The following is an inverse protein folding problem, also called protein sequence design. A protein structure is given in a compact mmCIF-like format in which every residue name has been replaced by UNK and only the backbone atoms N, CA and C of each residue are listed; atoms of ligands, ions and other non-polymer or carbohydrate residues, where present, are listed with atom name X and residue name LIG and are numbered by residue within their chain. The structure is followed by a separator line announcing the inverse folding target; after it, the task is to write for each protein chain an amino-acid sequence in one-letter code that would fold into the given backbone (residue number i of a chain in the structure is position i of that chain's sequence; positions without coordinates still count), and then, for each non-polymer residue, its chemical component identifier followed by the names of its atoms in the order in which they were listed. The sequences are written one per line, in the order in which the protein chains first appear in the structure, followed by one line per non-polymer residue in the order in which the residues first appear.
data_IF_552768146486
#
_entry.id   IF_552768146486
#
_cell.length_a   1.000
_cell.length_b   1.000
_cell.length_c   1.000
_cell.angle_alpha   90.00
_cell.angle_beta   90.00
_cell.angle_gamma   90.00
#
_symmetry.space_group_name_H-M   'P 1'
#
loop_
_entity.id
_entity.type
_entity.pdbx_description
1 polymer ?
#
# COMPACT_ATOMS: atom_id res chain seq x y z
N UNK A 1 -10.58 2.82 -0.16
CA UNK A 1 -11.18 4.33 0.04
C UNK A 1 -11.78 4.58 -1.32
N UNK A 2 -11.36 4.58 -2.50
CA UNK A 2 -12.38 4.81 -3.38
C UNK A 2 -13.20 4.15 -3.34
N UNK A 3 -14.28 3.21 -2.65
CA UNK A 3 -15.25 2.51 -3.13
C UNK A 3 -16.12 3.78 -2.12
N UNK A 4 -15.48 4.18 -1.02
CA UNK A 4 -16.18 4.73 0.06
C UNK A 4 -16.58 6.05 -0.39
N UNK A 5 -15.56 6.61 -0.84
CA UNK A 5 -15.65 7.96 -1.85
C UNK A 5 -16.38 7.96 -2.83
N UNK A 6 -16.68 7.00 -3.62
CA UNK A 6 -17.89 6.65 -4.21
C UNK A 6 -19.41 7.10 -3.53
N UNK A 7 -19.18 6.13 -2.48
CA UNK A 7 -20.75 6.09 -1.34
C UNK A 7 -20.89 7.43 -0.45
N UNK A 8 -19.89 8.48 -0.43
CA UNK A 8 -20.10 9.38 -0.25
C UNK A 8 -20.58 10.29 -0.53
N UNK A 9 -19.82 10.73 -2.23
CA UNK A 9 -19.80 11.59 -3.36
C UNK A 9 -21.23 11.22 -4.06
N UNK A 10 -21.76 9.86 -4.09
CA UNK A 10 -23.05 9.37 -4.24
C UNK A 10 -24.26 9.69 -3.24
N UNK A 11 -23.64 10.16 -2.08
CA UNK A 11 -24.71 10.68 -0.52
C UNK A 11 -25.40 9.41 -0.40
N UNK A 12 -24.50 7.98 0.07
CA UNK A 12 -24.96 7.21 0.43
C UNK A 12 -24.72 6.93 2.13
N UNK A 13 -23.59 7.10 2.37
CA UNK A 13 -22.59 7.40 3.70
C UNK A 13 -22.28 8.59 4.32
N UNK A 14 -22.49 9.28 5.46
CA UNK A 14 -21.15 9.94 5.99
C UNK A 14 -20.20 10.47 5.46
N UNK A 15 -19.43 11.61 5.69
CA UNK A 15 -18.13 11.72 5.72
C UNK A 15 -17.06 11.00 5.97
N UNK A 16 -16.27 10.56 5.33
CA UNK A 16 -15.35 9.13 5.80
C UNK A 16 -13.87 9.37 5.90
N UNK A 17 -13.58 10.67 6.00
CA UNK A 17 -12.30 11.09 6.84
C UNK A 17 -12.63 11.62 7.95
N UNK A 18 -13.40 10.79 9.45
CA UNK A 18 -13.23 11.23 10.73
C UNK A 18 -12.47 10.42 11.57
N UNK A 19 -11.99 10.39 12.70
CA UNK A 19 -12.12 9.64 13.45
C UNK A 19 -13.45 9.39 14.76
N UNK A 20 -14.16 10.18 14.65
CA UNK A 20 -14.93 10.30 15.77
C UNK A 20 -16.67 9.29 15.48
N UNK A 21 -16.56 8.46 16.25
CA UNK A 21 -17.42 7.34 16.47
C UNK A 21 -18.97 7.49 17.17
N UNK A 22 -19.09 8.71 17.19
CA UNK A 22 -20.34 9.64 17.50
C UNK A 22 -21.13 9.33 16.50
N UNK A 23 -22.71 8.74 16.77
CA UNK A 23 -24.34 9.27 16.12
C UNK A 23 -24.87 10.23 16.75
N UNK A 24 -25.49 10.70 15.07
CA UNK A 24 -26.49 11.56 15.34
C UNK A 24 -27.74 11.26 16.25
N UNK A 25 -28.45 11.85 17.43
CA UNK A 25 -29.61 11.40 18.19
C UNK A 25 -30.68 10.84 16.52
N UNK A 26 -30.85 11.62 15.75
CA UNK A 26 -31.91 11.12 14.81
C UNK A 26 -31.23 9.96 14.05
N UNK A 27 -29.52 9.50 13.69
CA UNK A 27 -29.63 8.18 13.66
C UNK A 27 -29.72 7.26 14.50
N UNK A 28 -29.05 7.67 16.05
CA UNK A 28 -29.45 6.38 16.73
C UNK A 28 -31.06 5.92 16.69
N UNK A 29 -32.04 7.15 16.76
CA UNK A 29 -33.33 6.58 17.05
C UNK A 29 -33.83 5.83 16.05
N UNK A 30 -33.67 6.06 14.66
CA UNK A 30 -34.02 5.05 13.34
C UNK A 30 -33.07 4.18 13.58
N UNK A 31 -32.04 3.63 13.94
CA UNK A 31 -31.26 2.87 14.26
C UNK A 31 -32.15 1.51 14.98
N UNK A 32 -32.83 2.34 16.65
CA UNK A 32 -33.28 1.67 17.23
C UNK A 32 -35.12 0.99 17.17
N UNK A 33 -34.64 2.10 15.82
CA UNK A 33 -36.61 1.80 15.27
C UNK A 33 -36.10 0.54 14.40
N UNK A 34 -35.34 0.16 13.86
CA UNK A 34 -35.14 -0.57 12.70
C UNK A 34 -34.89 -2.20 13.07
N UNK A 35 -34.43 -1.58 14.28
CA UNK A 35 -33.88 -2.95 15.46
C UNK A 35 -35.21 -4.08 15.73
N UNK A 36 -36.11 -2.85 17.03
CA UNK A 36 -36.92 -3.07 17.05
C UNK A 36 -37.64 -3.68 16.35
N UNK A 37 -38.49 -3.18 14.83
CA UNK A 37 -38.71 -3.40 13.72
C UNK A 37 -38.69 -5.34 13.30
N UNK A 38 -37.07 -5.08 12.86
CA UNK A 38 -36.90 -6.25 12.25
C UNK A 38 -36.34 -7.68 13.27
N UNK A 39 -35.96 -7.56 14.73
CA UNK A 39 -35.08 -8.63 15.46
C UNK A 39 -36.13 -8.55 16.51
N UNK A 40 -36.88 -7.15 16.87
CA UNK A 40 -37.60 -7.38 18.27
C UNK A 40 -36.88 -6.57 19.02
N UNK A 41 -37.25 -6.49 20.22
CA UNK A 41 -37.29 -5.26 21.19
C UNK A 41 -35.86 -6.07 22.39
N UNK A 42 -35.72 -7.16 22.66
CA UNK A 42 -35.05 -8.15 23.12
C UNK A 42 -33.91 -7.51 22.22
N UNK A 43 -33.44 -7.61 20.93
CA UNK A 43 -31.98 -7.12 20.30
C UNK A 43 -31.77 -6.11 20.55
N UNK A 44 -32.49 -4.57 21.70
CA UNK A 44 -32.18 -3.28 21.43
C UNK A 44 -31.34 -3.46 22.56
N UNK A 45 -29.88 -2.80 22.29
CA UNK A 45 -28.88 -2.71 23.50
C UNK A 45 -28.97 -1.34 24.35
N UNK A 46 -28.03 -1.68 25.37
CA UNK A 46 -28.84 -0.84 26.49
C UNK A 46 -28.82 0.89 25.99
N UNK A 47 -30.12 1.79 26.11
CA UNK A 47 -29.99 2.56 26.24
C UNK A 47 -29.10 4.06 25.88
N UNK A 48 -27.72 3.75 26.64
CA UNK A 48 -26.74 4.43 26.95
C UNK A 48 -26.21 5.33 25.16
N UNK A 49 -26.31 6.77 24.72
CA UNK A 49 -26.10 7.11 23.71
C UNK A 49 -24.58 7.33 24.21
N UNK A 50 -23.83 7.32 23.99
CA UNK A 50 -22.49 7.57 23.50
C UNK A 50 -21.23 7.40 24.84
N UNK A 51 -20.66 5.87 24.52
CA UNK A 51 -19.56 5.81 24.90
C UNK A 51 -18.66 6.81 24.04
N UNK A 52 -18.77 7.81 24.25
CA UNK A 52 -17.59 8.83 23.73
C UNK A 52 -16.28 8.23 24.69
N UNK A 53 -15.45 7.32 23.70
CA UNK A 53 -13.58 7.34 23.74
C UNK A 53 -13.61 9.00 23.89
N UNK A 54 -12.86 9.67 25.32
CA UNK A 54 -12.26 10.81 25.55
C UNK A 54 -10.74 10.45 24.91
N UNK A 55 -9.66 11.60 24.35
CA UNK A 55 -10.66 12.87 24.26
C UNK A 55 -9.69 13.66 23.17
N UNK A 56 -9.84 14.78 22.71
CA UNK A 56 -9.21 16.13 21.99
C UNK A 56 -9.87 17.29 21.94
N UNK A 57 -9.30 18.63 21.85
CA UNK A 57 -9.91 19.52 22.29
C UNK A 57 -11.00 19.74 20.65
N UNK A 58 -12.19 20.28 21.21
CA UNK A 58 -13.78 20.55 20.59
C UNK A 58 -13.64 21.25 19.07
N UNK A 59 -13.36 19.95 18.15
CA UNK A 59 -13.75 20.59 16.49
C UNK A 59 -14.95 19.43 15.98
N UNK A 60 -15.12 18.57 17.27
CA UNK A 60 -16.21 17.23 16.83
C UNK A 60 -17.70 17.58 16.26
N UNK A 61 -17.41 18.61 15.17
CA UNK A 61 -18.61 18.51 14.04
C UNK A 61 -18.87 17.04 13.60
N UNK A 62 -18.08 16.31 13.83
CA UNK A 62 -17.73 15.24 12.30
C UNK A 62 -18.81 13.86 12.90
N UNK A 63 -19.35 13.33 12.48
CA UNK A 63 -20.07 12.14 13.05
C UNK A 63 -18.78 10.49 12.12
N UNK A 64 -19.71 9.89 12.89
CA UNK A 64 -19.45 8.20 12.24
C UNK A 64 -19.65 8.00 10.80
N UNK A 65 -18.80 7.43 10.20
CA UNK A 65 -19.30 6.90 9.13
C UNK A 65 -20.03 5.42 8.92
N UNK A 66 -21.46 6.14 8.44
CA UNK A 66 -22.88 5.57 8.52
C UNK A 66 -23.63 5.87 7.38
N UNK A 67 -24.66 4.93 6.97
CA UNK A 67 -25.70 5.37 5.80
C UNK A 67 -26.41 6.74 6.36
N UNK A 68 -26.53 7.37 5.51
CA UNK A 68 -27.09 8.78 5.26
C UNK A 68 -28.61 8.21 5.42
N UNK A 69 -29.10 7.60 4.26
CA UNK A 69 -30.74 6.70 5.04
C UNK A 69 -30.33 5.39 5.35
N UNK A 70 -30.84 4.78 6.84
CA UNK A 70 -30.34 3.83 7.21
C UNK A 70 -31.64 2.44 6.80
N UNK A 71 -32.74 3.24 6.72
CA UNK A 71 -33.91 2.53 6.02
C UNK A 71 -33.50 2.11 4.73
N UNK A 72 -32.40 1.80 4.24
CA UNK A 72 -32.46 1.46 2.78
C UNK A 72 -31.26 0.56 3.41
N UNK A 73 -32.44 -1.04 2.75
CA UNK A 73 -31.20 -2.45 2.86
C UNK A 73 -30.33 -1.94 1.84
N UNK A 74 -29.97 -1.41 1.02
CA UNK A 74 -29.09 -2.04 -0.24
C UNK A 74 -29.27 -0.76 -1.33
N UNK A 75 -28.18 -0.06 -1.53
CA UNK A 75 -27.53 1.26 -2.13
C UNK A 75 -27.68 0.94 -3.71
N UNK A 76 -28.79 1.86 -4.08
CA UNK A 76 -28.61 1.61 -6.36
C UNK A 76 -27.28 2.20 -6.78
N UNK A 77 -26.57 0.83 -6.77
CA UNK A 77 -25.19 1.44 -7.41
C UNK A 77 -24.99 0.04 -7.97
N UNK A 78 -24.22 -0.13 -9.51
CA UNK A 78 -24.18 -0.56 -10.28
C UNK A 78 -22.61 -1.83 -9.89
N UNK A 79 -21.92 -1.32 -8.88
CA UNK A 79 -20.83 -1.89 -8.38
C UNK A 79 -21.27 -2.98 -6.85
N UNK A 80 -20.75 -4.49 -7.68
CA UNK A 80 -20.96 -4.96 -6.60
C UNK A 80 -19.92 -4.94 -4.92
N UNK A 81 -19.17 -4.38 -5.24
CA UNK A 81 -18.32 -4.32 -4.11
C UNK A 81 -18.64 -2.86 -3.14
N UNK A 82 -18.75 -1.87 -3.98
CA UNK A 82 -19.64 -0.50 -3.16
C UNK A 82 -21.16 -0.55 -2.34
N UNK A 83 -21.81 -1.77 -3.17
CA UNK A 83 -22.78 -1.93 -2.26
C UNK A 83 -22.73 -3.13 -1.12
N UNK A 84 -21.78 -3.98 -1.13
CA UNK A 84 -20.92 -5.00 0.14
C UNK A 84 -20.76 -3.89 1.27
N UNK A 85 -19.91 -2.93 0.85
CA UNK A 85 -19.20 -1.85 1.80
C UNK A 85 -20.18 -0.79 2.15
N UNK A 86 -21.53 -0.94 1.60
CA UNK A 86 -22.62 -0.49 1.95
C UNK A 86 -23.02 -0.94 2.99
N UNK A 87 -23.30 -2.08 2.63
CA UNK A 87 -23.63 -3.08 4.01
C UNK A 87 -23.42 -3.62 4.67
N UNK A 88 -21.92 -3.76 4.72
CA UNK A 88 -21.38 -3.69 6.12
C UNK A 88 -21.35 -2.83 6.95
N UNK A 89 -20.98 -0.82 6.33
CA UNK A 89 -21.06 -0.08 6.97
C UNK A 89 -22.40 0.36 7.98
N UNK A 90 -23.73 -0.75 7.19
CA UNK A 90 -24.75 -0.47 7.99
C UNK A 90 -25.28 -1.17 8.73
N UNK A 91 -24.50 -2.23 8.62
CA UNK A 91 -24.38 -3.64 9.65
C UNK A 91 -23.76 -2.81 10.47
N UNK A 92 -22.40 -2.42 10.87
CA UNK A 92 -21.58 -2.02 11.85
C UNK A 92 -22.89 -0.75 12.63
N UNK A 93 -23.41 0.31 11.61
CA UNK A 93 -24.30 1.14 12.34
C UNK A 93 -25.10 0.48 13.45
N UNK A 94 -26.24 -0.37 12.44
CA UNK A 94 -27.37 -1.20 13.24
C UNK A 94 -26.56 -1.99 14.62
N UNK A 95 -25.66 -3.15 14.69
CA UNK A 95 -24.75 -3.76 15.21
C UNK A 95 -24.28 -2.77 16.65
N UNK A 96 -23.80 -2.01 16.26
CA UNK A 96 -23.84 -0.88 17.32
C UNK A 96 -24.48 -0.37 18.73
N UNK A 97 -25.90 -0.61 18.38
CA UNK A 97 -26.89 -0.11 18.95
C UNK A 97 -27.79 -1.59 19.46
N UNK A 98 -26.98 -2.65 18.66
CA UNK A 98 -28.03 -4.01 19.36
C UNK A 98 -28.08 -4.51 20.67
N UNK A 99 -27.87 -5.06 21.43
CA UNK A 99 -28.02 -6.25 22.70
C UNK A 99 -26.72 -7.09 22.31
N UNK A 100 -25.71 -7.33 23.40
CA UNK A 100 -24.48 -8.50 23.07
C UNK A 100 -25.12 -9.42 22.57
N UNK A 101 -24.22 -10.15 22.02
CA UNK A 101 -24.56 -11.82 21.47
C UNK A 101 -23.92 -12.72 22.50
N UNK A 102 -24.96 -13.73 23.01
CA UNK A 102 -24.74 -14.38 24.02
C UNK A 102 -24.26 -15.61 23.55
N UNK A 103 -23.31 -16.29 24.30
CA UNK A 103 -22.84 -17.63 24.03
C UNK A 103 -22.87 -18.66 25.38
N UNK A 104 -23.40 -19.56 25.56
CA UNK A 104 -23.00 -20.75 26.40
C UNK A 104 -21.23 -21.44 26.11
N UNK A 105 -20.73 -21.88 27.17
CA UNK A 105 -19.31 -21.99 27.12
C UNK A 105 -19.35 -22.96 28.54
N UNK A 106 -18.84 -24.46 27.51
CA UNK A 106 -18.82 -25.51 28.92
C UNK A 106 -16.74 -25.95 28.69
N UNK A 107 -16.33 -25.53 29.55
CA UNK A 107 -15.15 -26.20 29.33
C UNK A 107 -14.74 -27.73 30.37
N UNK A 108 -14.57 -28.92 29.63
CA UNK A 108 -14.23 -30.03 30.05
C UNK A 108 -12.80 -30.85 30.42
N UNK A 109 -13.00 -31.26 31.35
CA UNK A 109 -11.70 -32.10 31.66
C UNK A 109 -12.08 -33.59 31.69
N UNK A 110 -11.55 -35.02 31.10
CA UNK A 110 -11.92 -36.05 31.57
C UNK A 110 -10.78 -36.55 31.65
N UNK A 111 -11.14 -37.49 32.79
CA UNK A 111 -10.16 -38.64 32.42
C UNK A 111 -10.19 -40.01 31.34
N UNK A 112 -9.10 -40.53 31.57
CA UNK A 112 -8.83 -41.53 30.19
C UNK A 112 -8.24 -42.83 30.59
N UNK A 113 -8.58 -44.50 30.97
CA UNK A 113 -7.89 -44.96 31.63
C UNK A 113 -6.45 -45.14 31.31
N UNK A 114 -6.25 -44.97 29.54
CA UNK A 114 -5.35 -45.44 29.08
C UNK A 114 -4.44 -44.08 29.02
N UNK A 115 -4.65 -43.08 29.61
CA UNK A 115 -3.54 -41.44 29.63
C UNK A 115 -3.21 -41.45 30.82
N UNK A 116 -1.84 -41.09 31.42
CA UNK A 116 -1.90 -40.46 32.59
C UNK A 116 -2.24 -38.79 32.87
N UNK A 117 -2.40 -38.10 32.05
CA UNK A 117 -3.08 -36.58 32.00
C UNK A 117 -4.42 -36.52 31.83
N UNK A 118 -5.34 -36.00 31.96
CA UNK A 118 -6.47 -35.72 31.69
C UNK A 118 -6.92 -34.84 30.23
N UNK A 119 -7.54 -35.79 30.07
CA UNK A 119 -7.77 -34.48 28.28
C UNK A 119 -8.67 -32.91 28.42
N UNK A 120 -8.21 -32.26 28.15
CA UNK A 120 -8.85 -30.94 28.39
C UNK A 120 -9.39 -30.40 26.82
N UNK A 121 -11.01 -29.80 27.11
CA UNK A 121 -11.35 -29.48 25.82
C UNK A 121 -12.14 -28.34 26.01
N UNK A 122 -13.28 -27.66 24.70
CA UNK A 122 -14.23 -26.68 25.82
C UNK A 122 -15.12 -27.06 24.20
N UNK A 123 -16.32 -26.75 24.81
CA UNK A 123 -17.55 -26.41 23.62
C UNK A 123 -18.39 -25.23 23.66
N UNK A 124 -18.54 -24.70 22.81
CA UNK A 124 -19.43 -23.49 22.83
C UNK A 124 -20.65 -23.39 21.60
N UNK A 125 -21.60 -22.72 22.00
CA UNK A 125 -22.85 -22.58 21.16
C UNK A 125 -23.56 -21.24 21.58
N UNK A 126 -23.99 -20.74 20.61
CA UNK A 126 -24.88 -19.02 20.50
C UNK A 126 -25.94 -19.50 21.23
N UNK A 127 -26.53 -18.94 22.17
CA UNK A 127 -27.45 -19.03 23.08
C UNK A 127 -28.35 -17.01 22.23
N UNK A 128 -27.96 -16.57 22.04
CA UNK A 128 -28.84 -15.14 22.05
C UNK A 128 -27.84 -14.51 20.89
N UNK A 129 -28.43 -14.48 19.38
CA UNK A 129 -27.86 -13.58 18.40
C UNK A 129 -27.37 -12.12 18.89
N UNK A 130 -28.27 -11.26 19.41
CA UNK A 130 -27.78 -10.07 19.81
C UNK A 130 -27.38 -8.90 18.31
N UNK A 131 -26.01 -8.17 18.61
CA UNK A 131 -25.50 -7.50 17.42
C UNK A 131 -24.89 -8.89 15.86
N UNK A 132 -25.01 -9.71 16.41
CA UNK A 132 -24.87 -10.72 15.11
C UNK A 132 -25.50 -10.80 14.39
N UNK A 133 -26.80 -10.58 14.59
CA UNK A 133 -28.07 -10.91 13.50
C UNK A 133 -27.95 -9.67 12.49
N UNK A 134 -27.68 -8.50 12.75
CA UNK A 134 -27.51 -7.64 11.60
C UNK A 134 -25.91 -7.43 10.69
N UNK A 135 -25.01 -8.61 11.28
CA UNK A 135 -23.53 -8.86 10.75
C UNK A 135 -23.79 -10.07 9.84
N UNK A 136 -24.89 -10.55 9.91
CA UNK A 136 -25.24 -12.38 9.37
C UNK A 136 -24.10 -12.36 7.96
N UNK A 137 -24.35 -12.02 7.49
CA UNK A 137 -23.40 -11.99 5.74
C UNK A 137 -22.77 -11.99 5.64
N UNK A 138 -21.92 -11.57 6.89
CA UNK A 138 -20.47 -11.41 7.02
C UNK A 138 -19.42 -12.33 7.69
N UNK A 139 -20.42 -12.95 8.96
CA UNK A 139 -20.24 -14.17 9.70
C UNK A 139 -19.92 -15.55 9.43
N UNK A 140 -19.39 -15.85 9.48
CA UNK A 140 -19.13 -17.87 9.38
C UNK A 140 -20.35 -18.08 10.01
N UNK A 141 -21.26 -19.35 9.88
CA UNK A 141 -21.92 -19.77 10.67
C UNK A 141 -21.53 -20.33 12.06
N UNK A 142 -22.43 -20.70 12.73
CA UNK A 142 -21.44 -20.98 14.08
C UNK A 142 -23.18 -22.12 15.00
N UNK A 143 -22.77 -22.99 15.71
CA UNK A 143 -23.64 -23.82 16.81
C UNK A 143 -24.48 -22.86 17.17
N UNK A 144 -25.57 -22.95 17.40
CA UNK A 144 -26.79 -22.97 18.26
C UNK A 144 -27.36 -23.53 19.01
N UNK A 145 -27.04 -24.58 19.14
CA UNK A 145 -27.29 -25.59 20.24
C UNK A 145 -26.30 -26.33 20.95
N UNK A 146 -26.03 -27.03 22.19
CA UNK A 146 -25.19 -27.61 22.78
C UNK A 146 -25.08 -29.13 21.70
N UNK A 147 -24.16 -29.40 21.69
CA UNK A 147 -24.06 -30.67 20.88
C UNK A 147 -24.90 -32.09 21.75
N UNK A 148 -25.21 -32.85 20.88
CA UNK A 148 -26.11 -34.13 21.19
C UNK A 148 -25.47 -34.79 22.50
N UNK A 149 -24.48 -34.62 22.66
CA UNK A 149 -23.38 -35.49 23.71
C UNK A 149 -23.78 -35.02 25.50
N UNK A 150 -23.58 -35.82 26.14
CA UNK A 150 -24.18 -35.69 27.26
C UNK A 150 -22.72 -34.85 28.04
N UNK A 151 -23.70 -33.61 28.51
CA UNK A 151 -22.17 -32.91 29.24
C UNK A 151 -22.21 -32.60 30.66
N UNK A 152 -23.11 -33.42 31.37
CA UNK A 152 -22.80 -33.50 32.63
C UNK A 152 -21.94 -34.22 33.38
N UNK A 153 -21.14 -33.79 34.58
CA UNK A 153 -20.52 -34.36 35.55
C UNK A 153 -20.36 -35.77 35.36
N UNK A 154 -19.49 -36.60 35.65
CA UNK A 154 -19.77 -37.99 35.46
C UNK A 154 -20.11 -38.65 34.13
N UNK A 155 -20.50 -37.71 33.40
CA UNK A 155 -20.61 -38.19 32.07
C UNK A 155 -19.80 -39.33 31.13
N UNK A 156 -19.47 -40.31 30.50
CA UNK A 156 -18.83 -41.33 30.20
C UNK A 156 -19.21 -41.44 28.44
N UNK A 157 -17.84 -40.83 27.41
CA UNK A 157 -17.81 -40.40 26.75
C UNK A 157 -16.78 -42.10 26.17
N UNK A 158 -17.31 -42.30 24.58
CA UNK A 158 -16.79 -43.74 23.56
C UNK A 158 -15.71 -42.44 22.99
N UNK A 159 -14.75 -42.85 22.86
CA UNK A 159 -13.90 -42.25 22.37
C UNK A 159 -14.20 -42.51 20.53
N UNK A 160 -14.48 -41.45 19.83
CA UNK A 160 -14.79 -41.99 18.13
C UNK A 160 -13.95 -42.83 17.91
N UNK A 161 -13.80 -44.20 17.14
CA UNK A 161 -12.91 -44.82 16.01
C UNK A 161 -12.09 -44.31 15.32
N UNK A 162 -10.40 -44.85 14.95
CA UNK A 162 -10.07 -43.88 14.23
C UNK A 162 -10.67 -44.11 12.93
N UNK A 163 -10.57 -42.43 11.79
CA UNK A 163 -10.77 -42.82 10.22
C UNK A 163 -10.29 -43.73 9.64
N UNK A 164 -10.72 -43.93 8.06
CA UNK A 164 -10.17 -45.00 7.41
C UNK A 164 -8.57 -44.20 6.75
N UNK A 165 -8.30 -42.70 7.44
CA UNK A 165 -6.61 -42.00 7.13
C UNK A 165 -6.07 -42.19 8.20
N UNK A 166 -6.24 -42.67 9.51
CA UNK A 166 -5.63 -41.44 10.58
C UNK A 166 -5.93 -42.69 11.70
N UNK A 167 -5.04 -42.42 12.86
CA UNK A 167 -5.19 -42.72 14.30
C UNK A 167 -5.66 -41.50 15.53
N UNK A 168 -6.41 -42.05 16.35
CA UNK A 168 -7.53 -41.37 17.44
C UNK A 168 -6.59 -42.44 18.63
N UNK A 169 -5.87 -41.36 19.61
CA UNK A 169 -5.08 -39.94 19.28
C UNK A 169 -4.53 -39.65 18.42
N UNK A 170 -4.51 -38.71 17.87
CA UNK A 170 -3.45 -37.80 17.13
C UNK A 170 -2.58 -37.18 17.81
N UNK A 171 -0.73 -38.01 17.62
CA UNK A 171 0.31 -36.74 17.87
C UNK A 171 0.24 -35.16 16.92
N UNK A 172 -0.27 -34.07 17.24
CA UNK A 172 0.08 -32.96 16.84
C UNK A 172 1.31 -32.08 17.10
N UNK A 173 2.18 -31.95 16.44
CA UNK A 173 3.91 -31.31 16.71
C UNK A 173 3.08 -30.20 16.03
N UNK A 174 3.63 -29.20 16.90
CA UNK A 174 3.94 -27.57 16.61
C UNK A 174 4.99 -26.92 17.13
N UNK A 175 5.24 -25.52 16.11
CA UNK A 175 6.19 -24.65 16.50
C UNK A 175 6.23 -23.74 16.93
N UNK A 176 6.85 -22.75 17.73
CA UNK A 176 6.73 -21.60 18.23
C UNK A 176 7.12 -20.85 16.37
N UNK A 177 5.90 -19.71 16.44
CA UNK A 177 6.15 -18.79 15.07
C UNK A 177 6.75 -17.51 15.25
N UNK A 178 7.37 -16.88 14.35
CA UNK A 178 8.09 -15.02 15.19
C UNK A 178 6.20 -14.63 14.95
N UNK A 179 6.61 -12.84 15.43
CA UNK A 179 5.33 -12.37 15.08
C UNK A 179 5.16 -12.38 13.95
N UNK A 180 3.95 -11.74 13.49
CA UNK A 180 3.25 -11.55 12.20
C UNK A 180 3.94 -10.54 12.03
N UNK A 181 3.99 -10.38 10.33
CA UNK A 181 4.43 -8.86 9.85
C UNK A 181 2.79 -8.46 9.35
N UNK A 182 3.58 -6.87 9.77
CA UNK A 182 1.98 -6.28 9.60
C UNK A 182 1.13 -6.87 8.34
N UNK A 183 -0.17 -5.98 8.02
CA UNK A 183 -0.81 -6.02 7.23
C UNK A 183 -1.37 -4.49 6.95
N UNK A 184 -1.65 -4.38 6.09
CA UNK A 184 -2.23 -2.27 6.03
C UNK A 184 -3.32 -2.36 6.91
N UNK A 185 -4.24 -3.01 7.51
CA UNK A 185 -4.89 -2.79 8.34
C UNK A 185 -4.73 -2.61 9.49
N UNK A 186 -3.43 -3.41 9.76
CA UNK A 186 -2.72 -3.94 10.81
C UNK A 186 -1.60 -2.71 11.11
N UNK A 187 -1.29 -2.46 10.40
CA UNK A 187 -0.27 -0.73 10.34
C UNK A 187 -1.11 -0.01 10.49
N UNK A 188 -2.19 0.69 9.90
CA UNK A 188 -3.35 1.43 10.47
C UNK A 188 -4.03 1.52 11.69
N UNK A 189 -3.84 0.63 12.12
CA UNK A 189 -3.94 0.30 13.77
C UNK A 189 -2.83 0.66 14.69
N UNK A 190 -1.76 -0.26 14.29
CA UNK A 190 -0.35 0.33 15.12
C UNK A 190 -0.25 2.08 14.89
N UNK A 191 -0.62 2.42 13.86
CA UNK A 191 0.08 3.87 13.73
C UNK A 191 -1.42 4.58 14.53
N UNK A 192 -2.68 4.22 14.31
CA UNK A 192 -3.58 5.40 15.46
C UNK A 192 -3.16 4.96 16.60
N UNK A 193 -2.87 3.73 17.17
CA UNK A 193 -2.99 3.15 18.87
C UNK A 193 -1.68 3.97 19.13
N UNK A 194 -0.68 4.29 18.42
CA UNK A 194 0.82 5.32 18.53
C UNK A 194 0.75 6.38 18.22
N UNK A 195 -0.74 7.26 18.09
CA UNK A 195 -1.10 8.53 17.73
C UNK A 195 -0.28 9.29 16.45
N UNK A 196 -0.02 8.08 15.63
CA UNK A 196 0.46 8.93 14.33
C UNK A 196 0.08 8.44 13.33
N UNK A 197 -0.62 9.80 12.52
CA UNK A 197 -1.06 10.00 11.41
C UNK A 197 -2.43 10.41 11.84
N UNK A 198 -3.36 10.98 10.96
CA UNK A 198 -5.21 11.15 10.86
C UNK A 198 -5.90 10.40 9.74
N UNK A 199 -7.21 9.98 9.77
CA UNK A 199 -8.04 9.98 9.00
C UNK A 199 -7.79 10.15 7.65
N UNK A 200 -7.09 11.21 7.11
CA UNK A 200 -7.04 12.06 6.23
C UNK A 200 -5.12 11.30 5.72
N UNK A 201 -4.54 10.75 6.47
CA UNK A 201 -3.20 10.28 6.15
C UNK A 201 -2.67 8.79 6.16
N UNK A 202 -3.93 8.27 7.16
CA UNK A 202 -3.24 6.53 7.03
C UNK A 202 -2.95 5.55 5.67
N UNK A 203 -4.03 5.86 4.96
CA UNK A 203 -4.03 4.84 3.86
C UNK A 203 -2.73 5.22 2.75
N UNK A 204 -2.89 6.65 2.85
CA UNK A 204 -1.78 7.49 2.15
C UNK A 204 -0.05 7.21 2.29
N UNK A 205 -0.52 6.95 3.39
CA UNK A 205 1.14 6.54 3.93
C UNK A 205 1.64 5.48 4.19
N UNK A 206 0.25 4.13 4.00
CA UNK A 206 1.07 3.13 3.49
C UNK A 206 0.69 3.12 2.01
N UNK A 207 0.05 3.37 1.36
CA UNK A 207 0.38 3.41 -0.37
C UNK A 207 1.59 4.14 -0.57
N UNK A 208 2.50 5.05 0.02
CA UNK A 208 3.79 5.83 -0.31
C UNK A 208 4.93 5.06 0.37
N UNK A 209 4.96 3.88 1.09
CA UNK A 209 5.56 3.09 1.12
C UNK A 209 6.10 1.97 0.41
N UNK A 210 4.92 1.26 -0.44
CA UNK A 210 4.55 0.74 -1.55
C UNK A 210 5.18 1.40 -2.17
N UNK A 211 4.40 2.35 -2.85
CA UNK A 211 5.09 3.31 -4.15
C UNK A 211 6.07 3.55 -3.97
N UNK A 212 6.80 4.36 -2.94
CA UNK A 212 8.62 4.12 -2.95
C UNK A 212 9.27 3.01 -3.32
N UNK A 213 8.97 1.77 -2.99
CA UNK A 213 9.30 0.69 -2.80
C UNK A 213 10.46 0.34 -1.52
N UNK A 214 9.76 1.34 -0.40
CA UNK A 214 10.26 0.62 1.03
C UNK A 214 9.61 -0.34 1.78
N UNK A 215 8.46 -0.66 1.08
CA UNK A 215 7.69 -2.26 1.61
C UNK A 215 7.07 -2.55 0.56
N UNK A 216 7.26 -4.09 0.28
CA UNK A 216 6.48 -4.70 -0.83
C UNK A 216 5.06 -5.69 -0.26
N UNK A 217 4.48 -5.88 -1.18
CA UNK A 217 3.10 -7.29 -0.25
C UNK A 217 3.39 -8.58 -0.57
N UNK A 218 3.48 -9.12 0.06
CA UNK A 218 4.31 -10.72 0.67
C UNK A 218 2.73 -11.68 1.26
N UNK A 219 1.94 -12.15 0.49
CA UNK A 219 1.03 -12.88 1.36
C UNK A 219 0.07 -12.03 2.25
N UNK A 220 -0.08 -10.75 1.23
CA UNK A 220 -1.00 -9.61 1.87
C UNK A 220 -0.55 -9.02 3.06
N UNK A 221 0.55 -9.36 3.10
CA UNK A 221 1.03 -8.75 4.37
C UNK A 221 2.61 -7.48 4.34
N UNK A 222 3.09 -6.61 4.87
CA UNK A 222 3.96 -5.62 4.07
C UNK A 222 5.42 -6.07 4.56
N UNK A 223 5.81 -6.51 3.90
CA UNK A 223 7.79 -6.85 3.79
C UNK A 223 8.55 -5.87 3.74
N UNK A 224 9.58 -5.51 4.14
CA UNK A 224 10.47 -4.96 4.61
C UNK A 224 11.56 -4.65 3.29
N UNK A 225 11.51 -3.93 2.10
CA UNK A 225 12.23 -4.11 1.11
C UNK A 225 13.89 -3.89 1.75
N UNK A 226 14.76 -4.14 0.61
CA UNK A 226 16.25 -3.79 0.79
C UNK A 226 16.40 -2.14 0.93
N UNK A 227 15.99 -1.06 0.23
CA UNK A 227 16.11 0.12 0.32
C UNK A 227 15.53 0.10 1.58
N UNK A 228 14.07 0.07 2.47
CA UNK A 228 13.46 -0.11 3.48
C UNK A 228 14.31 -0.27 4.49
N UNK A 229 14.79 -1.38 4.45
CA UNK A 229 15.59 -2.03 6.12
C UNK A 229 16.88 -1.05 6.06
N UNK A 230 17.46 -0.68 4.59
CA UNK A 230 18.36 0.20 4.78
C UNK A 230 18.39 1.57 5.28
N UNK A 231 17.08 2.47 5.45
CA UNK A 231 16.73 3.57 5.55
C UNK A 231 17.05 3.32 7.15
N UNK A 232 16.20 2.38 7.79
CA UNK A 232 15.85 2.10 9.11
C UNK A 232 17.06 1.77 10.06
N UNK A 233 18.33 0.89 9.02
CA UNK A 233 19.35 0.00 9.33
C UNK A 233 20.38 1.08 10.07
N UNK A 234 20.60 2.10 8.62
CA UNK A 234 21.77 2.77 8.39
C UNK A 234 21.66 4.48 8.54
N UNK A 235 20.51 4.58 8.11
CA UNK A 235 20.10 6.62 8.03
C UNK A 235 19.58 6.82 9.11
N UNK A 236 18.58 6.08 9.64
CA UNK A 236 17.90 6.56 11.28
C UNK A 236 18.73 6.77 12.35
N UNK A 237 19.70 5.68 12.19
CA UNK A 237 20.84 6.15 13.71
C UNK A 237 21.62 6.82 13.62
N UNK A 238 21.93 7.77 12.16
CA UNK A 238 23.00 9.33 11.96
C UNK A 238 21.67 10.30 12.79
N UNK A 239 20.69 10.06 13.00
CA UNK A 239 20.05 11.43 13.54
C UNK A 239 19.57 11.03 14.83
N UNK A 240 19.99 9.59 15.64
CA UNK A 240 19.65 9.42 16.98
C UNK A 240 20.35 10.71 17.97
N UNK A 241 19.66 11.29 18.89
CA UNK A 241 20.18 12.08 19.64
C UNK A 241 20.62 11.67 21.40
N UNK A 242 21.73 12.85 22.00
CA UNK A 242 21.56 12.04 23.37
C UNK A 242 20.85 13.94 23.91
N UNK A 243 20.12 13.94 24.04
CA UNK A 243 19.65 15.58 24.69
C UNK A 243 18.51 14.99 25.79
N UNK A 244 18.15 16.59 25.89
CA UNK A 244 17.41 15.96 27.72
C UNK A 244 15.83 15.64 27.63
N UNK A 245 15.05 16.15 26.29
CA UNK A 245 13.93 15.49 25.76
C UNK A 245 13.62 14.08 25.37
N UNK A 246 14.58 13.71 24.99
CA UNK A 246 14.48 12.10 25.56
C UNK A 246 13.97 11.21 23.82
N UNK A 247 13.74 12.14 22.68
CA UNK A 247 12.76 12.04 22.13
C UNK A 247 13.77 11.54 20.53
N UNK A 248 13.35 10.49 19.95
CA UNK A 248 14.85 10.00 18.28
C UNK A 248 13.34 10.77 17.33
N UNK A 249 14.12 10.77 16.38
CA UNK A 249 13.76 11.48 15.54
C UNK A 249 12.61 10.84 14.97
N UNK A 250 12.68 9.52 14.84
CA UNK A 250 12.38 8.28 13.71
C UNK A 250 11.65 7.35 14.83
N UNK A 251 11.59 8.17 16.27
CA UNK A 251 10.52 7.06 17.08
C UNK A 251 8.88 7.78 16.95
N UNK A 252 7.91 6.52 16.80
CA UNK A 252 6.60 6.59 17.36
C UNK A 252 5.93 7.88 18.41
N UNK A 253 6.91 8.09 19.03
CA UNK A 253 6.45 9.21 20.43
C UNK A 253 6.90 10.48 19.85
N UNK A 254 8.21 10.69 18.88
CA UNK A 254 7.99 11.92 18.42
C UNK A 254 7.38 12.36 17.22
N UNK A 255 6.86 11.38 16.39
CA UNK A 255 6.08 11.77 15.63
C UNK A 255 4.83 12.18 15.95
N UNK A 256 3.89 11.17 17.00
CA UNK A 256 2.54 11.57 17.73
C UNK A 256 2.79 12.85 18.56
N UNK A 257 3.92 13.27 19.28
CA UNK A 257 4.36 14.83 19.63
C UNK A 257 3.74 15.74 18.63
N UNK A 258 4.68 15.74 17.03
CA UNK A 258 4.05 16.48 16.31
C UNK A 258 2.90 16.62 15.73
N UNK A 259 2.17 15.61 15.72
CA UNK A 259 0.85 15.62 15.54
C UNK A 259 0.08 16.44 16.32
N UNK A 260 0.32 16.34 17.35
CA UNK A 260 -0.73 16.60 18.55
C UNK A 260 0.01 18.19 18.94
N UNK A 261 1.01 18.62 18.06
CA UNK A 261 1.38 20.04 17.68
C UNK A 261 0.64 20.79 16.62
N UNK A 262 0.42 19.87 15.93
CA UNK A 262 -0.47 20.42 14.41
C UNK A 262 -1.69 20.76 15.03
N UNK A 263 -2.72 19.53 15.93
CA UNK A 263 -3.40 20.24 16.81
C UNK A 263 -3.40 20.86 17.47
N UNK A 264 -2.61 21.33 18.11
CA UNK A 264 -2.67 23.24 18.99
C UNK A 264 -2.25 23.93 18.12
N UNK A 265 -1.84 23.96 16.88
CA UNK A 265 -1.90 25.20 15.91
C UNK A 265 -2.93 25.10 15.29
N UNK A 266 -3.74 24.28 15.33
CA UNK A 266 -4.99 24.29 14.64
C UNK A 266 -6.68 24.90 15.23
N UNK A 267 -5.74 24.55 16.71
CA UNK A 267 -6.51 25.55 17.59
C UNK A 267 -6.82 27.38 18.02
N UNK A 268 -5.09 27.75 17.55
CA UNK A 268 -4.65 28.30 17.61
C UNK A 268 -3.75 28.33 19.06
N UNK A 269 -3.92 27.55 19.69
CA UNK A 269 -3.02 27.72 20.82
C UNK A 269 -1.51 27.52 21.04
N UNK A 270 -0.96 27.22 19.83
CA UNK A 270 0.46 27.72 19.64
C UNK A 270 0.58 28.64 18.46
N UNK A 271 1.31 29.22 18.31
CA UNK A 271 1.98 30.45 17.42
C UNK A 271 2.81 29.27 16.30
N UNK A 272 2.10 29.64 14.88
CA UNK A 272 2.19 29.36 13.70
C UNK A 272 4.24 29.60 12.75
N UNK A 273 4.13 30.59 12.89
CA UNK A 273 5.79 31.52 12.76
C UNK A 273 6.48 30.44 13.74
N UNK A 274 6.51 30.87 14.79
CA UNK A 274 7.35 30.52 15.57
C UNK A 274 7.29 29.13 16.36
N UNK A 275 6.81 28.22 15.67
CA UNK A 275 6.99 26.60 16.00
C UNK A 275 7.47 26.45 14.76
N UNK A 276 7.28 26.69 13.60
CA UNK A 276 8.09 26.51 12.17
C UNK A 276 9.10 27.31 12.71
N UNK A 277 10.18 28.07 12.98
CA UNK A 277 11.33 28.53 13.26
C UNK A 277 12.03 27.39 13.87
N UNK A 278 11.30 27.09 14.88
CA UNK A 278 11.97 26.05 16.14
C UNK A 278 12.11 24.96 15.28
N UNK A 279 11.18 24.50 14.84
CA UNK A 279 10.59 23.01 14.32
C UNK A 279 12.20 23.39 12.79
N UNK A 280 12.11 24.06 12.36
CA UNK A 280 13.53 24.45 10.94
C UNK A 280 14.36 24.11 11.60
N UNK A 281 14.67 24.72 12.67
CA UNK A 281 16.23 24.82 13.23
C UNK A 281 16.48 23.31 13.84
N UNK A 282 15.35 22.73 14.60
CA UNK A 282 15.64 21.79 14.90
C UNK A 282 16.14 20.58 14.15
N UNK A 283 15.66 20.49 12.60
CA UNK A 283 15.67 19.65 11.57
C UNK A 283 17.42 20.02 10.76
N UNK A 284 17.90 21.30 11.22
CA UNK A 284 18.73 21.89 10.19
C UNK A 284 19.93 21.51 11.32
N UNK A 285 20.04 21.12 12.49
CA UNK A 285 20.61 20.96 13.45
C UNK A 285 20.83 19.78 13.53
N UNK A 286 19.70 19.01 13.64
CA UNK A 286 20.33 17.38 13.55
C UNK A 286 20.65 16.67 11.66
N UNK A 287 20.63 17.92 11.05
CA UNK A 287 21.14 16.84 9.40
C UNK A 287 22.08 17.41 9.57
N UNK A 288 23.02 18.83 9.78
CA UNK A 288 24.21 18.51 10.42
C UNK A 288 24.78 17.96 11.00
N UNK A 289 24.45 17.68 12.59
CA UNK A 289 24.99 16.20 12.84
C UNK A 289 24.90 15.05 12.46
N UNK A 290 23.94 14.95 11.81
CA UNK A 290 24.19 13.31 10.93
C UNK A 290 24.52 13.79 10.01
N UNK A 291 25.21 14.77 9.00
CA UNK A 291 26.02 14.95 8.12
C UNK A 291 27.89 14.36 8.83
N UNK A 292 28.10 14.99 9.92
CA UNK A 292 29.10 14.58 10.53
C UNK A 292 29.19 13.38 10.68
N UNK A 293 28.61 12.63 11.54
CA UNK A 293 28.26 11.37 11.90
C UNK A 293 28.37 10.15 10.45
N UNK A 294 27.75 11.01 9.20
CA UNK A 294 27.90 9.84 8.15
C UNK A 294 29.39 10.02 8.00
N UNK A 295 30.02 11.15 7.73
CA UNK A 295 31.61 11.41 7.06
C UNK A 295 32.69 10.58 8.32
N UNK A 296 32.25 10.17 9.62
CA UNK A 296 32.86 9.82 10.63
C UNK A 296 32.76 8.13 10.23
N UNK A 297 31.49 7.81 9.68
CA UNK A 297 31.09 6.32 9.65
C UNK A 297 31.90 5.10 8.71
N UNK A 298 31.07 4.02 8.21
CA UNK A 298 31.56 3.31 7.09
C UNK A 298 30.99 4.02 5.68
N UNK A 299 31.44 3.36 4.57
CA UNK A 299 30.94 3.58 3.22
C UNK A 299 29.59 3.76 2.95
N UNK A 300 29.16 4.33 2.42
CA UNK A 300 27.44 3.99 1.87
C UNK A 300 27.37 3.51 1.22
N UNK A 301 25.79 3.13 0.72
CA UNK A 301 25.15 2.37 0.00
C UNK A 301 25.11 2.50 -1.26
N UNK A 302 25.37 3.83 -1.63
CA UNK A 302 25.72 5.10 -2.46
C UNK A 302 27.34 4.78 -3.01
N UNK A 303 28.00 4.67 -2.29
CA UNK A 303 29.46 4.54 -2.49
C UNK A 303 30.22 3.74 -2.66
N UNK A 304 28.90 2.47 -1.78
CA UNK A 304 29.39 1.02 -2.15
C UNK A 304 29.06 0.82 -3.63
N UNK A 305 27.99 1.24 -3.90
CA UNK A 305 27.47 1.20 -5.21
C UNK A 305 28.24 1.54 -6.50
N UNK A 306 28.66 2.73 -6.45
CA UNK A 306 29.26 3.69 -7.16
C UNK A 306 30.93 2.90 -7.23
N UNK A 307 31.87 2.57 -6.30
CA UNK A 307 32.84 1.88 -5.98
C UNK A 307 32.72 0.38 -6.65
N UNK A 308 31.67 -0.16 -6.53
CA UNK A 308 31.80 -1.76 -7.38
C UNK A 308 31.64 -1.39 -8.20
N UNK A 309 31.13 -0.78 -9.20
CA UNK A 309 30.50 -0.19 -10.80
C UNK A 309 31.78 0.42 -11.72
N UNK A 310 32.92 1.13 -10.78
CA UNK A 310 34.16 1.59 -10.92
C UNK A 310 35.53 0.39 -11.14
N UNK A 311 35.29 -0.27 -9.75
CA UNK A 311 36.06 -1.55 -9.72
C UNK A 311 36.12 -2.91 -10.85
N UNK A 312 34.62 -2.84 -11.47
CA UNK A 312 34.25 -3.46 -12.24
C UNK A 312 35.12 -3.58 -13.73
N UNK A 313 35.51 -1.88 -13.98
CA UNK A 313 36.23 -1.62 -14.86
C UNK A 313 37.36 -1.24 -14.75
N UNK A 314 38.10 -1.47 -13.45
CA UNK A 314 39.06 -1.19 -12.92
C UNK A 314 40.56 -1.87 -13.64
N UNK A 315 41.55 -1.57 -13.91
CA UNK A 315 42.72 -2.56 -14.10
C UNK A 315 43.44 -3.10 -13.33
N UNK A 316 43.87 -4.20 -13.49
CA UNK A 316 44.50 -5.70 -12.78
C UNK A 316 45.90 -5.17 -12.21
N UNK A 317 46.78 -5.30 -11.20
CA UNK A 317 45.67 -5.64 -10.13
C UNK A 317 44.44 -4.29 -9.33
N UNK A 318 43.52 -4.78 -8.74
CA UNK A 318 42.91 -4.00 -8.37
C UNK A 318 43.27 -3.62 -6.94
N UNK A 319 42.46 -2.61 -6.72
CA UNK A 319 43.09 -1.97 -5.45
C UNK A 319 42.57 -2.23 -4.39
N UNK A 320 41.24 -2.72 -4.33
CA UNK A 320 40.34 -3.24 -3.17
C UNK A 320 39.69 -4.41 -4.44
N UNK A 321 39.55 -5.43 -3.45
CA UNK A 321 38.26 -6.21 -3.81
C UNK A 321 37.07 -5.88 -3.47
N UNK A 322 35.74 -6.03 -4.97
CA UNK A 322 34.61 -6.24 -4.92
C UNK A 322 33.81 -6.11 -3.38
N UNK A 323 34.26 -6.96 -2.61
CA UNK A 323 33.12 -7.89 -1.33
C UNK A 323 34.07 -6.93 -0.20
N UNK A 324 35.39 -5.81 -0.61
CA UNK A 324 35.83 -5.91 0.75
C UNK A 324 35.67 -4.71 0.51
N UNK A 325 34.41 -3.33 -0.04
CA UNK A 325 34.31 -2.30 -0.23
C UNK A 325 33.04 -1.84 0.52
N UNK A 326 32.94 -3.12 1.15
CA UNK A 326 31.56 -2.67 2.44
C UNK A 326 32.58 -1.94 3.70
N UNK A 327 33.92 -2.56 4.04
CA UNK A 327 34.82 -2.86 5.15
C UNK A 327 35.29 -1.07 5.01
N UNK A 328 35.11 -0.64 3.89
CA UNK A 328 35.74 1.47 4.03
C UNK A 328 35.34 1.92 4.52
N UNK A 329 35.89 3.09 5.23
CA UNK A 329 35.22 4.17 5.72
C UNK A 329 34.73 5.07 4.70
N UNK A 330 33.93 5.81 5.15
CA UNK A 330 33.32 6.89 4.21
C UNK A 330 34.46 7.62 3.57
N UNK A 331 35.30 8.07 4.05
CA UNK A 331 36.70 8.80 3.69
C UNK A 331 37.71 7.96 2.76
N UNK A 332 37.67 6.81 2.87
CA UNK A 332 38.60 5.69 2.15
C UNK A 332 37.87 5.26 0.80
N UNK A 333 36.20 5.40 0.48
CA UNK A 333 35.87 5.15 -0.37
C UNK A 333 35.33 5.98 -0.89
N UNK A 334 35.55 7.68 -0.67
CA UNK A 334 35.41 8.67 -1.12
C UNK A 334 36.83 8.94 -2.36
N UNK A 335 37.93 8.68 -1.70
CA UNK A 335 39.25 8.83 -1.95
C UNK A 335 39.38 7.71 -2.98
N UNK A 336 39.35 6.95 -2.90
CA UNK A 336 39.20 5.46 -3.59
C UNK A 336 38.60 5.85 -4.98
N UNK A 337 36.93 6.83 -4.92
CA UNK A 337 36.29 6.96 -6.39
C UNK A 337 36.66 8.20 -6.68
N UNK A 338 37.53 8.56 -6.16
CA UNK A 338 38.33 9.93 -6.75
C UNK A 338 39.44 9.40 -7.57
N UNK A 339 40.31 8.42 -6.76
CA UNK A 339 41.23 7.98 -7.62
C UNK A 339 41.12 7.26 -8.63
N UNK A 340 40.22 6.60 -8.84
CA UNK A 340 39.55 5.40 -10.08
C UNK A 340 39.54 6.42 -10.85
N UNK A 341 38.61 7.63 -10.71
CA UNK A 341 38.04 8.79 -12.08
C UNK A 341 39.07 9.32 -12.35
N UNK A 342 40.01 10.04 -11.51
CA UNK A 342 41.14 10.73 -12.10
C UNK A 342 42.67 9.46 -13.20
N UNK A 343 41.72 8.28 -13.00
CA UNK A 343 42.76 7.23 -13.76
C UNK A 343 41.65 6.97 -14.89
N UNK A 344 41.06 7.67 -15.04
CA UNK A 344 40.13 7.58 -16.42
C UNK A 344 38.75 6.28 -16.22
N UNK A 345 38.80 5.84 -15.07
CA UNK A 345 37.69 4.56 -15.17
C UNK A 345 36.68 5.04 -15.03
N UNK A 346 36.08 4.68 -15.86
CA UNK A 346 34.22 5.14 -16.09
C UNK A 346 33.40 3.95 -15.46
N UNK A 347 32.65 4.23 -14.18
CA UNK A 347 31.46 3.00 -14.41
C UNK A 347 30.90 2.12 -14.71
N UNK A 348 30.55 1.18 -14.94
CA UNK A 348 29.86 0.40 -15.38
C UNK A 348 28.37 0.49 -15.08
N UNK A 349 27.16 -0.10 -15.91
CA UNK A 349 25.84 0.46 -16.18
C UNK A 349 25.08 0.29 -15.10
N UNK A 350 24.14 1.33 -14.40
CA UNK A 350 23.42 0.94 -13.41
C UNK A 350 22.20 0.10 -13.73
N UNK A 351 21.77 -0.66 -12.87
CA UNK A 351 20.88 -1.53 -12.97
C UNK A 351 19.83 -1.24 -13.36
N UNK A 352 19.36 0.13 -13.35
CA UNK A 352 17.95 0.67 -13.93
C UNK A 352 18.13 0.98 -15.00
N UNK A 353 19.84 1.50 -16.10
CA UNK A 353 20.46 1.63 -17.57
C UNK A 353 19.71 -0.08 -17.86
N UNK A 354 20.13 -1.22 -17.39
CA UNK A 354 20.16 -2.28 -18.16
C UNK A 354 18.48 -2.64 -17.80
N UNK A 355 17.92 -2.83 -17.00
CA UNK A 355 16.40 -3.01 -16.82
C UNK A 355 15.42 -2.38 -18.07
N UNK A 356 16.06 -0.70 -18.41
CA UNK A 356 15.31 -0.19 -19.18
C UNK A 356 15.77 -0.53 -20.24
N UNK A 357 16.76 -0.49 -20.66
CA UNK A 357 17.20 -1.29 -21.87
C UNK A 357 16.32 -2.31 -22.22
N UNK A 358 16.81 -3.18 -21.13
CA UNK A 358 15.92 -4.88 -21.68
C UNK A 358 14.35 -4.29 -21.80
N UNK A 359 13.72 -3.43 -21.08
CA UNK A 359 11.94 -3.15 -21.56
C UNK A 359 12.20 -2.54 -22.73
N UNK A 360 13.04 -1.73 -23.04
CA UNK A 360 12.69 -1.07 -24.72
C UNK A 360 13.47 -2.36 -25.59
N UNK A 361 13.93 -3.33 -25.26
CA UNK A 361 14.15 -4.17 -26.74
C UNK A 361 12.78 -5.38 -26.48
N UNK A 362 12.58 -5.67 -24.96
CA UNK A 362 11.24 -6.50 -25.65
C UNK A 362 10.59 -5.91 -25.94
N UNK A 363 9.99 -4.18 -25.72
CA UNK A 363 8.61 -3.42 -26.73
C UNK A 363 8.71 -3.36 -28.24
N UNK A 364 10.60 -3.28 -28.30
CA UNK A 364 10.51 -2.92 -29.59
C UNK A 364 10.81 -3.90 -31.07
N UNK A 365 11.06 -5.62 -30.60
CA UNK A 365 10.74 -6.65 -31.12
C UNK A 365 11.93 -6.46 -32.65
N UNK A 366 13.20 -5.59 -32.61
CA UNK A 366 14.39 -5.42 -33.34
C UNK A 366 14.41 -6.73 -33.75
N UNK A 367 14.73 -6.86 -35.52
CA UNK A 367 15.55 -7.63 -35.76
C UNK A 367 16.92 -7.50 -35.76
N UNK A 368 17.52 -8.93 -35.71
CA UNK A 368 18.94 -9.25 -35.35
C UNK A 368 19.98 -7.98 -35.92
N UNK A 369 20.26 -7.42 -37.18
CA UNK A 369 20.97 -6.26 -37.61
C UNK A 369 20.22 -4.63 -36.96
N UNK A 370 19.07 -4.52 -36.77
CA UNK A 370 18.82 -3.50 -36.46
C UNK A 370 19.22 -3.32 -34.57
N UNK A 371 19.19 -4.69 -34.28
CA UNK A 371 19.79 -4.37 -32.58
C UNK A 371 21.15 -4.71 -32.47
N UNK A 372 22.28 -5.15 -33.64
CA UNK A 372 23.32 -4.96 -33.69
C UNK A 372 23.63 -3.97 -33.59
N UNK A 373 23.31 -2.99 -34.74
CA UNK A 373 23.05 -1.33 -34.75
C UNK A 373 23.07 -0.27 -33.53
N UNK A 374 22.25 -0.73 -33.12
CA UNK A 374 21.55 0.14 -31.99
C UNK A 374 22.36 0.09 -30.23
N UNK A 375 22.97 -1.64 -30.57
CA UNK A 375 23.05 -1.76 -28.62
C UNK A 375 24.53 -2.68 -29.16
N UNK A 376 25.36 -2.65 -30.41
CA UNK A 376 26.28 -3.16 -31.10
C UNK A 376 26.51 -4.93 -30.94
N UNK A 377 27.67 -5.48 -31.32
CA UNK A 377 27.78 -6.89 -31.61
C UNK A 377 27.92 -7.62 -30.79
N UNK A 378 28.14 -7.55 -29.15
CA UNK A 378 28.14 -7.96 -28.01
C UNK A 378 26.82 -7.86 -27.28
N UNK A 379 25.63 -6.98 -27.62
CA UNK A 379 24.23 -6.94 -27.18
C UNK A 379 24.31 -6.39 -26.43
N UNK A 380 23.39 -6.09 -25.40
CA UNK A 380 23.30 -5.44 -23.93
C UNK A 380 24.45 -5.99 -22.98
N UNK A 381 24.97 -7.27 -22.62
CA UNK A 381 25.70 -7.96 -21.78
C UNK A 381 27.13 -7.30 -22.18
N UNK A 382 27.57 -6.66 -23.24
CA UNK A 382 28.64 -5.95 -23.59
C UNK A 382 28.70 -4.33 -23.11
N UNK A 383 27.73 -3.84 -22.48
CA UNK A 383 28.04 -2.72 -21.57
C UNK A 383 28.73 -2.30 -21.09
N UNK A 384 29.99 -2.24 -21.22
CA UNK A 384 30.96 -1.53 -20.26
C UNK A 384 30.39 -0.27 -18.93
N UNK A 385 30.20 0.81 -19.58
CA UNK A 385 30.22 1.80 -19.18
C UNK A 385 28.41 2.59 -18.92
N UNK A 386 28.51 3.09 -17.82
CA UNK A 386 27.28 4.04 -17.51
C UNK A 386 27.07 5.04 -19.13
N UNK A 387 27.93 5.82 -19.71
CA UNK A 387 27.48 6.44 -20.84
C UNK A 387 27.44 5.61 -21.68
N UNK A 388 27.87 4.25 -22.17
CA UNK A 388 27.69 3.76 -23.61
C UNK A 388 26.31 2.98 -23.16
N UNK A 389 25.91 2.81 -21.82
CA UNK A 389 24.29 2.14 -21.38
C UNK A 389 23.64 3.79 -22.07
N UNK A 390 23.97 4.85 -21.30
CA UNK A 390 23.08 5.99 -21.92
C UNK A 390 22.86 6.14 -23.59
N UNK A 391 23.72 6.01 -24.25
CA UNK A 391 23.67 5.81 -25.34
C UNK A 391 23.04 5.21 -26.17
N UNK A 392 23.27 4.03 -25.89
CA UNK A 392 22.48 2.88 -25.99
C UNK A 392 20.89 3.01 -26.13
N UNK A 393 20.16 3.76 -24.61
CA UNK A 393 18.83 3.88 -24.45
C UNK A 393 19.00 5.29 -25.52
N UNK A 394 19.40 6.06 -25.46
CA UNK A 394 19.27 7.38 -26.28
C UNK A 394 19.12 6.40 -27.82
N UNK A 395 19.58 5.88 -28.75
CA UNK A 395 19.48 5.17 -30.30
C UNK A 395 18.11 4.49 -29.78
N UNK A 396 18.09 3.50 -28.72
CA UNK A 396 16.71 2.72 -28.69
C UNK A 396 15.65 3.34 -28.28
N UNK A 397 15.65 4.42 -27.56
CA UNK A 397 14.48 5.66 -27.66
C UNK A 397 13.89 6.13 -28.87
N UNK A 398 14.99 6.52 -29.67
CA UNK A 398 14.60 6.79 -31.20
C UNK A 398 14.25 6.45 -31.73
N UNK A 399 14.21 4.61 -31.85
CA UNK A 399 13.49 3.72 -32.44
C UNK A 399 12.32 3.63 -32.06
N UNK A 400 12.01 3.69 -30.59
CA UNK A 400 10.91 3.06 -29.88
C UNK A 400 9.73 4.60 -30.38
N UNK A 401 10.46 5.50 -30.31
CA UNK A 401 9.14 7.14 -30.18
C UNK A 401 9.14 6.97 -32.25
N UNK A 402 9.71 6.63 -32.83
CA UNK A 402 9.61 6.12 -34.21
C UNK A 402 8.27 5.60 -34.08
N UNK A 403 8.49 4.39 -33.94
CA UNK A 403 7.34 3.20 -33.61
C UNK A 403 6.56 3.15 -32.97
N UNK A 404 6.33 4.50 -31.89
CA UNK A 404 5.62 4.32 -31.09
C UNK A 404 3.61 4.39 -31.51
N UNK A 405 3.01 3.44 -31.27
CA UNK A 405 1.69 3.58 -31.50
C UNK A 405 1.19 4.89 -31.00
N UNK A 406 -0.21 5.66 -31.38
CA UNK A 406 -0.77 6.42 -31.02
C UNK A 406 -1.43 6.22 -30.49
N UNK A 407 -1.80 7.39 -29.34
CA UNK A 407 -2.39 7.01 -27.93
C UNK A 407 -3.86 7.04 -28.23
N UNK A 408 -4.88 6.33 -27.24
CA UNK A 408 -5.99 5.92 -27.13
C UNK A 408 -6.90 7.44 -27.98
N UNK A 409 -6.24 8.37 -27.07
CA UNK A 409 -7.35 9.51 -27.77
C UNK A 409 -6.90 10.05 -28.95
N UNK A 410 -5.59 10.15 -29.21
CA UNK A 410 -5.17 10.88 -30.95
C UNK A 410 -5.96 9.59 -31.48
N UNK A 411 -6.13 8.37 -31.34
CA UNK A 411 -6.78 7.50 -32.69
C UNK A 411 -8.42 7.56 -32.29
N UNK A 412 -9.02 7.86 -31.14
CA UNK A 412 -10.11 8.46 -31.81
C UNK A 412 -10.66 9.91 -32.07
N UNK A 413 -9.83 11.11 -31.91
CA UNK A 413 -9.82 11.30 -32.41
C UNK A 413 -9.37 12.09 -34.47
N UNK A 414 -8.90 11.24 -34.55
CA UNK A 414 -8.37 11.04 -35.80
C UNK A 414 -9.50 10.61 -36.64
N UNK A 415 -10.35 8.98 -36.04
CA UNK A 415 -11.78 8.56 -36.41
C UNK A 415 -12.73 9.44 -36.38
N UNK A 416 -12.99 10.59 -35.31
CA UNK A 416 -13.77 11.78 -35.39
C UNK A 416 -13.76 12.68 -36.56
N UNK A 417 -12.72 12.56 -36.87
CA UNK A 417 -12.01 13.98 -37.69
C UNK A 417 -11.95 13.59 -39.34
N UNK A 418 -12.11 12.55 -39.18
CA UNK A 418 -12.16 11.42 -40.78
C UNK A 418 -13.84 11.46 -41.12
N UNK A 419 -14.63 10.97 -39.84
CA UNK A 419 -15.82 10.80 -40.30
C UNK A 419 -16.54 12.59 -40.40
N UNK A 420 -16.06 13.56 -39.63
CA UNK A 420 -16.81 15.10 -40.07
C UNK A 420 -16.64 15.07 -41.12
N UNK A 421 -15.62 14.60 -41.91
CA UNK A 421 -14.77 15.27 -43.23
C UNK A 421 -15.46 14.22 -44.36
N UNK A 422 -16.27 12.98 -44.07
CA UNK A 422 -16.47 11.86 -44.78
C UNK A 422 -15.33 11.44 -45.72
N UNK A 423 -14.12 11.82 -45.16
CA UNK A 423 -13.11 11.16 -45.87
C UNK A 423 -13.02 9.05 -45.59
N UNK A 424 -12.50 8.90 -46.55
CA UNK A 424 -11.97 7.19 -46.73
C UNK A 424 -11.17 7.61 -45.54
N UNK A 425 -10.77 5.93 -44.54
CA UNK A 425 -9.71 5.85 -44.16
C UNK A 425 -8.36 5.91 -44.63
N UNK A 426 -8.11 4.86 -46.43
CA UNK A 426 -7.18 5.14 -46.80
C UNK A 426 -6.45 6.43 -47.22
N UNK A 427 -7.90 7.17 -47.81
CA UNK A 427 -7.21 8.41 -48.18
C UNK A 427 -6.91 9.53 -46.96
N UNK A 428 -7.21 9.42 -45.86
CA UNK A 428 -6.49 10.13 -44.63
C UNK A 428 -4.98 9.72 -44.13
N UNK A 429 -5.16 8.18 -44.07
CA UNK A 429 -3.64 7.43 -44.22
C UNK A 429 -3.06 7.94 -45.24
N UNK A 430 -2.95 8.49 -46.14
CA UNK A 430 -2.20 8.42 -47.42
C UNK A 430 -2.06 10.33 -47.23
N UNK A 431 -2.31 11.18 -46.53
CA UNK A 431 -1.90 12.43 -46.14
C UNK A 431 -0.87 12.66 -45.30
N UNK A 432 -0.09 11.39 -44.67
CA UNK A 432 0.89 11.23 -44.18
C UNK A 432 1.78 10.48 -44.42
N UNK A 433 1.47 10.22 -45.52
CA UNK A 433 2.67 9.19 -46.27
C UNK A 433 2.18 7.16 -45.75
N UNK A 434 1.44 7.29 -44.76
CA UNK A 434 1.36 5.67 -44.24
C UNK A 434 -0.07 4.72 -45.07
N UNK A 435 0.01 3.63 -44.85
CA UNK A 435 -0.49 2.58 -46.10
C UNK A 435 -2.38 2.34 -44.94
N UNK A 436 -2.20 2.56 -43.69
CA UNK A 436 -3.39 2.38 -43.25
C UNK A 436 -3.53 2.93 -42.04
N UNK A 437 -4.48 3.48 -41.23
CA UNK A 437 -4.07 4.10 -40.06
C UNK A 437 -3.97 3.43 -38.88
N UNK A 438 -3.52 1.95 -38.88
CA UNK A 438 -3.10 0.81 -38.38
C UNK A 438 -0.86 1.73 -37.96
N UNK A 439 -0.74 2.08 -39.51
CA UNK A 439 0.55 2.24 -39.50
C UNK A 439 0.86 3.54 -38.87
N UNK A 440 -0.28 4.22 -38.52
CA UNK A 440 -0.36 5.41 -37.73
C UNK A 440 0.96 5.65 -36.25
N UNK A 441 1.94 6.63 -36.05
CA UNK A 441 2.67 6.36 -34.91
C UNK A 441 2.37 7.92 -34.30
N UNK A 442 2.70 7.52 -32.44
CA UNK A 442 2.27 8.55 -31.67
C UNK A 442 3.47 9.63 -31.31
N UNK A 443 3.32 10.54 -30.58
CA UNK A 443 3.96 11.43 -30.00
C UNK A 443 3.71 12.23 -30.56
N UNK A 444 4.19 13.94 -30.33
CA UNK A 444 4.41 14.71 -30.87
C UNK A 444 4.62 15.40 -32.32
N UNK A 445 5.62 14.74 -32.80
CA UNK A 445 6.20 14.25 -33.71
C UNK A 445 5.82 13.37 -34.83
N UNK A 446 4.38 12.00 -34.32
CA UNK A 446 4.30 11.67 -35.00
C UNK A 446 3.32 11.35 -36.24
N UNK A 447 3.40 10.60 -36.95
CA UNK A 447 2.18 10.67 -38.12
C UNK A 447 0.79 10.78 -37.61
N UNK A 448 0.07 10.27 -36.40
CA UNK A 448 -0.88 10.53 -36.04
C UNK A 448 -0.88 12.00 -35.28
N UNK A 449 -0.22 13.29 -34.85
CA UNK A 449 -0.55 14.34 -34.54
C UNK A 449 -0.40 15.06 -36.13
N UNK A 450 1.15 14.59 -36.53
CA UNK A 450 0.26 15.65 -37.97
C UNK A 450 -0.80 15.00 -39.18
N UNK A 451 -1.52 13.81 -39.11
CA UNK A 451 -2.69 13.78 -39.51
C UNK A 451 -3.64 14.80 -39.08
N UNK A 452 -3.83 14.86 -37.81
CA UNK A 452 -4.64 15.46 -37.03
C UNK A 452 -4.50 16.91 -37.29
N UNK A 453 -3.61 17.45 -37.47
CA UNK A 453 -3.55 18.80 -37.91
C UNK A 453 -3.71 19.33 -39.30
N UNK A 454 -3.25 18.17 -40.10
CA UNK A 454 -3.58 18.16 -41.68
C UNK A 454 -5.33 17.98 -41.56
N UNK A 455 -5.65 17.31 -40.76
CA UNK A 455 -7.67 16.97 -41.04
C UNK A 455 -7.99 18.49 -40.30
N UNK A 456 -7.69 18.64 -39.35
CA UNK A 456 -8.21 19.96 -38.10
C UNK A 456 -8.08 20.86 -39.57
N UNK A 457 -6.78 21.64 -40.39
CA UNK A 457 -7.02 22.69 -41.46
C UNK A 457 -8.13 22.31 -42.72
N UNK A 458 -8.12 21.06 -43.09
CA UNK A 458 -9.12 20.68 -44.00
C UNK A 458 -10.69 20.95 -43.32
N UNK A 459 -10.57 20.81 -42.31
CA UNK A 459 -12.13 20.68 -41.41
C UNK A 459 -12.75 22.16 -41.37
N UNK A 460 -11.32 23.23 -41.04
CA UNK A 460 -11.87 24.68 -40.78
C UNK A 460 -11.99 25.13 -42.45
N UNK A 461 -11.18 24.66 -43.45
CA UNK A 461 -11.59 25.51 -44.80
C UNK A 461 -12.10 24.93 -45.67
N UNK A 462 -13.36 23.95 -44.99
CA UNK A 462 -15.05 23.25 -45.68
C UNK A 462 -15.90 23.13 -45.03
N UNK A 463 -15.74 24.21 -43.93
CA UNK A 463 -16.75 24.65 -43.66
C UNK A 463 -16.83 26.55 -43.62
#
# INVERSE_FOLDING_TARGET
LALASQLYEAGHITYIRTDSTRLAESAVAKARAIIGEVWGEDHLGPSSAGASSAGGPVQDAHEAIRPTRLEVDEAPLDDDDARRLYRLVRAQTLASQMAPSQTASRRIRAACAELDRPLTGSVSWRTFAGWEAAYQEFLAPRPTAPPAIALEADAIWTLDAPDEDGTNPTLIEDETRPPSRYRPHTLIKAMKDAGIGRPSTYARTVEKLEERGYVAPEDGALAPTEPGRAIWMRAAPLYARNHDDGLELFSPEFTARMEERLDELASGTLDAPETWERWRDLIRDLHEEARERKQSGGSTLQQQDVLRRLLANAPEPRPVEPDEVESLSWAEAQDLAGSLREAGVAPSPTERQLEYIGRLLEDLDLDEATLAEAVGPEGPEGLRTTTAASEVIDALQAIYDERRPPSAKQRRYVDNLIEKLGLAEDAAAALVGVGSLEELTGGREGSASALIDQLSERLETAG
#
